data_IF_847052639477
#
_entry.id   IF_847052639477
#
_cell.length_a   1.000
_cell.length_b   1.000
_cell.length_c   1.000
_cell.angle_alpha   90.00
_cell.angle_beta   90.00
_cell.angle_gamma   90.00
#
_symmetry.space_group_name_H-M   'P 1'
#
loop_
_entity.id
_entity.type
_entity.pdbx_description
1 polymer ?
#
# COMPACT_ATOMS: atom_id res chain seq x y z
N UNK A 1 29.94 10.44 -9.00
CA UNK A 1 30.03 11.04 -9.58
C UNK A 1 28.43 12.02 -8.97
N UNK A 2 29.35 13.53 -8.57
CA UNK A 2 28.06 14.67 -7.89
C UNK A 2 27.24 15.14 -9.31
N UNK A 3 26.26 15.11 -9.28
CA UNK A 3 24.71 15.50 -10.09
C UNK A 3 25.11 16.96 -10.37
N UNK A 4 24.94 17.56 -11.62
CA UNK A 4 25.60 18.62 -12.20
C UNK A 4 23.95 19.43 -11.37
N UNK A 5 23.98 21.27 -11.62
CA UNK A 5 23.04 21.78 -11.40
C UNK A 5 21.14 21.39 -12.30
N UNK A 6 21.33 21.07 -13.35
CA UNK A 6 20.60 20.62 -14.68
C UNK A 6 20.27 19.28 -14.00
N UNK A 7 21.23 18.12 -14.01
CA UNK A 7 20.67 17.05 -13.77
C UNK A 7 19.76 16.96 -11.69
N UNK A 8 19.82 18.03 -11.07
CA UNK A 8 19.23 17.98 -10.13
C UNK A 8 17.79 18.49 -10.11
N UNK A 9 17.91 19.55 -10.75
CA UNK A 9 16.23 19.81 -11.40
C UNK A 9 15.90 19.50 -12.14
N UNK A 10 16.21 18.25 -12.95
CA UNK A 10 14.99 17.38 -13.42
C UNK A 10 14.83 16.45 -12.76
N UNK A 11 15.86 15.58 -11.84
CA UNK A 11 15.29 14.95 -10.49
C UNK A 11 13.95 15.43 -9.92
N UNK A 12 14.44 16.67 -9.87
CA UNK A 12 13.35 17.23 -8.72
C UNK A 12 11.85 17.44 -9.35
N UNK A 13 12.20 18.09 -10.61
CA UNK A 13 10.76 17.99 -11.48
C UNK A 13 9.92 16.84 -11.26
N UNK A 14 11.03 15.54 -12.07
CA UNK A 14 10.46 14.37 -11.87
C UNK A 14 9.85 13.62 -10.36
N UNK A 15 10.66 14.70 -9.02
CA UNK A 15 9.74 13.65 -7.92
C UNK A 15 8.41 14.69 -7.59
N UNK A 16 8.38 15.88 -8.19
CA UNK A 16 7.51 16.83 -7.84
C UNK A 16 6.00 15.95 -8.53
N UNK A 17 6.71 15.72 -10.28
CA UNK A 17 5.40 15.20 -10.76
C UNK A 17 5.08 14.03 -10.08
N UNK A 18 5.51 13.02 -10.18
CA UNK A 18 5.39 11.98 -8.92
C UNK A 18 4.81 12.17 -7.64
N UNK A 19 5.23 12.98 -7.05
CA UNK A 19 4.15 13.10 -6.22
C UNK A 19 3.10 13.57 -6.17
N UNK A 20 2.98 14.56 -6.59
CA UNK A 20 1.45 15.43 -7.03
C UNK A 20 0.51 14.19 -7.23
N UNK A 21 0.98 13.42 -8.23
CA UNK A 21 0.14 12.33 -9.05
C UNK A 21 -0.28 11.08 -7.63
N UNK A 22 0.95 10.76 -6.94
CA UNK A 22 0.79 9.41 -5.81
C UNK A 22 -0.33 9.59 -4.63
N UNK A 23 -0.85 8.56 -4.55
CA UNK A 23 -1.35 8.38 -3.24
C UNK A 23 -1.23 7.89 -2.09
N UNK A 24 0.19 7.43 -2.10
CA UNK A 24 0.99 7.43 -0.70
C UNK A 24 2.50 7.38 -0.86
N UNK A 25 3.43 7.71 0.11
CA UNK A 25 4.65 7.44 -0.18
C UNK A 25 4.90 6.77 1.30
N UNK A 26 6.45 5.65 0.68
CA UNK A 26 6.32 5.01 1.67
C UNK A 26 8.02 4.94 1.53
N UNK A 27 8.97 5.65 2.69
CA UNK A 27 10.24 5.92 2.91
C UNK A 27 10.74 4.67 4.15
N UNK A 28 11.55 3.76 3.14
CA UNK A 28 12.18 2.78 3.68
C UNK A 28 14.12 2.64 3.64
N UNK A 29 15.03 2.31 4.92
CA UNK A 29 15.91 2.49 4.76
C UNK A 29 16.52 1.09 3.99
N UNK A 30 17.76 1.23 3.35
CA UNK A 30 18.06 0.35 2.08
C UNK A 30 19.45 -0.11 2.30
N UNK A 31 20.09 0.14 3.69
CA UNK A 31 21.24 0.00 4.00
C UNK A 31 21.31 -1.85 4.73
N UNK A 32 22.47 -2.19 3.50
CA UNK A 32 23.08 -2.95 3.43
C UNK A 32 22.09 -4.29 2.93
N UNK A 33 21.22 -4.14 1.64
CA UNK A 33 20.67 -4.81 0.73
C UNK A 33 21.65 -4.99 -0.36
N UNK A 34 21.83 -6.04 -1.24
CA UNK A 34 22.78 -6.41 -2.41
C UNK A 34 21.63 -5.68 -3.15
N UNK A 35 22.73 -5.71 -4.31
CA UNK A 35 22.16 -4.93 -5.96
C UNK A 35 21.35 -6.19 -6.64
N UNK A 36 21.50 -7.54 -6.39
CA UNK A 36 19.93 -8.18 -6.86
C UNK A 36 19.03 -8.28 -6.29
N UNK A 37 18.85 -8.15 -4.94
CA UNK A 37 17.53 -7.51 -4.26
C UNK A 37 16.73 -5.99 -4.72
N UNK A 38 17.57 -5.41 -4.44
CA UNK A 38 17.44 -3.86 -5.33
C UNK A 38 17.42 -3.98 -6.38
N UNK A 39 17.31 -4.95 -7.81
CA UNK A 39 16.83 -4.94 -8.99
C UNK A 39 15.88 -5.84 -8.77
N UNK A 40 15.56 -7.29 -7.84
CA UNK A 40 13.91 -7.60 -8.05
C UNK A 40 13.14 -6.98 -7.20
N UNK A 41 13.20 -5.98 -5.94
CA UNK A 41 12.33 -4.92 -5.66
C UNK A 41 11.73 -4.14 -7.03
N UNK A 42 13.15 -3.72 -8.03
CA UNK A 42 12.58 -2.47 -9.05
C UNK A 42 11.70 -3.47 -9.99
N UNK A 43 11.97 -4.25 -10.20
CA UNK A 43 11.14 -5.21 -11.16
C UNK A 43 9.80 -5.43 -10.32
N UNK A 44 9.46 -5.70 -9.31
CA UNK A 44 8.10 -5.88 -8.24
C UNK A 44 7.46 -4.43 -8.53
N UNK A 45 8.28 -3.51 -8.07
CA UNK A 45 7.67 -2.22 -8.03
C UNK A 45 7.14 -2.24 -9.42
N UNK A 46 7.85 -2.10 -10.61
CA UNK A 46 7.41 -2.03 -11.86
C UNK A 46 5.98 -2.97 -11.95
N UNK A 47 5.93 -3.80 -11.87
CA UNK A 47 4.89 -4.76 -11.92
C UNK A 47 3.55 -4.40 -11.28
N UNK A 48 3.34 -3.39 -10.12
CA UNK A 48 3.00 -2.83 -9.01
C UNK A 48 2.62 -1.30 -9.31
N UNK A 49 2.96 -1.07 -10.27
CA UNK A 49 2.61 0.35 -10.75
C UNK A 49 3.56 1.35 -9.51
N UNK A 50 4.27 0.97 -8.52
CA UNK A 50 4.95 1.46 -7.51
C UNK A 50 6.51 2.08 -8.44
N UNK A 51 6.10 3.59 -8.54
CA UNK A 51 7.57 4.05 -8.33
C UNK A 51 8.99 4.33 -7.40
N UNK A 52 9.79 3.88 -7.91
CA UNK A 52 10.87 3.41 -6.63
C UNK A 52 11.95 3.94 -7.03
N UNK A 53 12.62 4.86 -6.30
CA UNK A 53 13.53 5.64 -6.53
C UNK A 53 14.52 6.15 -5.31
N UNK A 54 16.28 6.01 -5.42
CA UNK A 54 17.50 6.18 -4.17
C UNK A 54 17.45 7.77 -4.61
N UNK A 55 17.12 8.68 -3.76
CA UNK A 55 17.51 9.83 -3.86
C UNK A 55 17.81 10.97 -2.75
N UNK A 56 19.05 11.87 -2.92
CA UNK A 56 19.17 12.50 -1.72
C UNK A 56 18.17 13.51 -1.22
N UNK A 57 18.31 12.98 0.36
CA UNK A 57 16.78 13.79 1.08
C UNK A 57 16.31 14.90 0.92
N UNK A 58 17.65 16.04 0.63
CA UNK A 58 17.43 17.51 0.14
C UNK A 58 16.82 17.78 -1.13
N UNK A 59 16.68 16.60 -1.84
CA UNK A 59 16.33 17.09 -3.41
C UNK A 59 15.14 16.64 -3.38
N UNK A 60 14.74 15.57 -2.41
CA UNK A 60 13.51 14.99 -2.11
C UNK A 60 12.33 16.03 -1.69
N UNK A 61 12.64 16.49 0.29
CA UNK A 61 12.48 17.28 0.44
C UNK A 61 11.48 19.28 -0.23
N UNK A 62 12.97 18.90 -1.10
CA UNK A 62 12.34 20.15 -2.07
C UNK A 62 11.27 19.70 -2.96
N UNK A 63 11.46 18.46 -3.75
CA UNK A 63 10.44 17.92 -4.41
C UNK A 63 8.97 17.93 -4.11
N UNK A 64 8.97 17.92 -2.63
CA UNK A 64 7.51 17.44 -1.56
C UNK A 64 7.32 18.77 -1.79
N UNK A 65 7.51 20.02 -1.28
CA UNK A 65 7.57 21.15 -0.60
C UNK A 65 6.24 21.63 -1.47
N UNK A 66 5.54 21.33 -2.50
CA UNK A 66 4.32 21.44 -3.14
C UNK A 66 3.46 21.19 -3.33
N UNK A 67 3.63 19.59 -2.10
CA UNK A 67 2.79 18.55 -2.72
C UNK A 67 2.05 17.80 -0.69
N UNK A 68 0.92 17.08 -0.34
CA UNK A 68 0.51 17.33 0.58
C UNK A 68 1.29 16.03 1.48
N UNK A 69 2.67 15.96 0.63
CA UNK A 69 3.97 15.09 1.48
C UNK A 69 4.51 16.22 1.98
N UNK A 70 4.47 17.59 2.15
CA UNK A 70 5.22 18.60 2.48
C UNK A 70 5.85 18.50 3.90
N UNK A 71 4.48 17.39 5.00
CA UNK A 71 5.22 17.42 6.31
C UNK A 71 6.28 15.92 6.31
N UNK A 72 6.10 15.33 6.02
CA UNK A 72 7.21 14.40 5.65
C UNK A 72 8.96 14.59 5.58
N UNK A 73 8.98 16.21 5.42
CA UNK A 73 10.56 16.72 5.29
C UNK A 73 11.27 16.95 6.22
N UNK A 74 10.76 17.09 7.42
CA UNK A 74 11.70 17.01 8.81
C UNK A 74 12.02 15.64 9.30
N UNK A 75 11.49 14.38 8.73
CA UNK A 75 12.11 13.28 9.41
C UNK A 75 12.69 12.38 7.83
N UNK A 76 13.24 12.87 7.13
CA UNK A 76 14.36 12.27 5.75
C UNK A 76 15.41 12.38 6.89
N UNK A 77 15.87 11.49 7.04
CA UNK A 77 16.96 11.11 7.59
C UNK A 77 17.88 9.87 7.57
N UNK A 78 18.96 9.91 7.08
CA UNK A 78 19.71 8.43 6.94
C UNK A 78 19.56 7.93 5.33
N UNK A 79 19.73 6.89 5.20
CA UNK A 79 20.03 6.28 3.30
C UNK A 79 18.35 5.89 3.26
N UNK A 80 17.85 6.66 2.64
CA UNK A 80 16.44 6.66 1.90
C UNK A 80 15.90 5.87 0.86
N UNK A 81 15.24 4.55 0.51
CA UNK A 81 14.46 4.35 -0.46
C UNK A 81 12.52 4.92 -0.30
N UNK A 82 12.85 5.53 -1.49
CA UNK A 82 11.55 6.09 -1.79
C UNK A 82 10.32 5.43 -2.73
N UNK A 83 9.59 4.90 -2.44
CA UNK A 83 8.36 4.23 -3.16
C UNK A 83 6.90 5.34 -3.04
N UNK A 84 6.25 5.55 -4.37
CA UNK A 84 5.30 6.84 -5.00
C UNK A 84 4.47 6.02 -4.82
N UNK A 85 3.68 5.57 -4.99
CA UNK A 85 2.29 4.43 -5.08
C UNK A 85 1.07 5.14 -6.49
N UNK A 86 1.58 5.25 -6.97
CA UNK A 86 0.36 5.91 -7.99
C UNK A 86 -1.44 5.64 -8.53
N UNK A 87 -1.85 4.11 -8.58
CA UNK A 87 -2.63 3.78 -8.84
C UNK A 87 -3.22 3.34 -7.65
N UNK A 88 -3.04 2.59 -7.15
CA UNK A 88 -3.41 1.66 -5.55
C UNK A 88 -2.15 2.17 -4.09
N UNK A 89 -3.46 2.76 -3.34
CA UNK A 89 -2.92 3.57 -2.16
C UNK A 89 -1.87 2.32 -1.38
N UNK A 90 -2.17 0.73 -1.38
CA UNK A 90 -1.39 0.02 -0.49
C UNK A 90 -0.11 -0.82 -1.36
N UNK A 91 -0.25 -0.37 -2.68
CA UNK A 91 0.91 -1.16 -3.40
C UNK A 91 1.90 -0.70 -3.07
N UNK A 92 2.64 -0.07 -2.62
CA UNK A 92 3.63 0.41 -1.74
C UNK A 92 3.99 -0.32 -0.18
N UNK A 93 2.71 -0.33 0.17
CA UNK A 93 2.83 -0.81 1.27
C UNK A 93 3.39 -2.52 1.40
N UNK A 94 2.58 -3.10 0.53
CA UNK A 94 2.84 -4.43 0.50
C UNK A 94 3.73 -4.67 -0.32
N UNK A 95 4.46 -4.32 -0.91
CA UNK A 95 5.96 -4.39 -2.16
C UNK A 95 6.85 -4.45 -0.61
N UNK A 96 6.79 -2.92 0.35
CA UNK A 96 7.67 -3.04 0.89
C UNK A 96 7.87 -3.85 2.43
N UNK A 97 6.41 -4.49 2.73
CA UNK A 97 6.12 -5.16 3.98
C UNK A 97 6.55 -6.64 2.83
N UNK A 98 6.21 -6.95 2.22
CA UNK A 98 7.36 -8.93 1.18
C UNK A 98 8.37 -8.87 1.24
N UNK A 99 9.48 -7.56 1.10
CA UNK A 99 10.43 -7.29 0.90
C UNK A 99 11.07 -7.25 2.34
N UNK A 100 10.45 -6.64 3.15
CA UNK A 100 11.18 -6.50 4.67
C UNK A 100 10.83 -8.32 5.42
N UNK A 101 9.92 -8.59 4.96
CA UNK A 101 9.89 -9.78 5.51
C UNK A 101 11.22 -10.79 5.26
N UNK A 102 11.36 -10.74 3.56
CA UNK A 102 12.68 -11.72 2.94
C UNK A 102 13.40 -11.21 3.82
N UNK A 103 14.21 -9.99 3.87
CA UNK A 103 15.00 -8.73 4.53
C UNK A 103 14.98 -7.85 5.42
N UNK A 104 15.69 -8.87 6.69
CA UNK A 104 15.44 -7.93 7.89
C UNK A 104 16.27 -6.63 7.86
N UNK A 105 16.82 -6.17 6.86
CA UNK A 105 17.93 -5.25 6.46
C UNK A 105 17.13 -3.69 5.90
N UNK A 106 15.81 -3.94 5.42
CA UNK A 106 14.90 -2.96 5.22
C UNK A 106 13.69 -2.90 6.11
N UNK A 107 13.87 -1.19 6.29
CA UNK A 107 13.34 -1.10 7.81
C UNK A 107 12.33 -0.05 7.08
N UNK A 108 10.62 0.03 7.15
CA UNK A 108 10.06 1.16 6.63
C UNK A 108 10.67 1.91 7.82
N UNK A 109 10.52 3.58 7.60
CA UNK A 109 11.04 4.64 8.45
C UNK A 109 9.56 5.43 8.65
N UNK A 110 9.26 5.47 7.72
CA UNK A 110 7.88 6.78 7.30
C UNK A 110 6.64 6.29 6.60
N UNK A 111 5.77 6.40 6.78
CA UNK A 111 4.54 6.40 5.56
C UNK A 111 3.55 7.62 5.44
N UNK A 112 3.56 8.28 4.33
CA UNK A 112 3.12 9.01 4.09
C UNK A 112 1.28 9.05 3.09
N UNK A 113 0.34 9.39 3.35
CA UNK A 113 -0.97 8.96 3.28
C UNK A 113 -1.65 10.25 3.14
N UNK A 114 -2.64 10.68 2.12
CA UNK A 114 -3.69 11.90 2.46
C UNK A 114 -3.16 13.47 3.26
N UNK A 115 -1.80 13.20 3.00
CA UNK A 115 -1.47 14.61 4.04
C UNK A 115 -1.44 14.39 5.34
N UNK A 116 -1.22 12.91 5.81
CA UNK A 116 -0.59 12.33 7.06
C UNK A 116 0.44 11.64 7.27
N UNK A 117 1.60 11.76 8.16
CA UNK A 117 2.83 11.27 8.69
C UNK A 117 2.66 10.21 9.17
N UNK A 118 2.55 9.01 9.11
CA UNK A 118 2.92 7.77 10.22
C UNK A 118 4.00 7.03 10.22
N UNK A 119 4.34 7.06 11.50
CA UNK A 119 5.80 5.74 11.63
C UNK A 119 5.70 4.77 10.76
N UNK A 120 6.80 3.97 10.37
CA UNK A 120 7.03 2.89 9.54
C UNK A 120 6.14 1.72 10.24
N UNK A 121 6.02 1.63 11.62
CA UNK A 121 5.11 0.19 12.51
C UNK A 121 3.83 0.21 11.73
N UNK A 122 3.14 1.01 11.12
CA UNK A 122 1.90 1.51 10.53
C UNK A 122 2.44 1.09 8.48
N UNK A 123 2.95 0.73 7.88
CA UNK A 123 3.62 -0.02 6.95
C UNK A 123 2.19 -1.30 7.01
N UNK A 124 1.77 -1.84 7.50
CA UNK A 124 1.06 -3.18 8.06
C UNK A 124 -0.40 -2.50 7.29
N UNK A 125 -0.48 -1.57 8.29
CA UNK A 125 -1.80 -1.11 7.87
C UNK A 125 -2.00 -0.21 6.24
N UNK A 126 -1.16 -0.07 6.05
CA UNK A 126 -1.04 0.76 4.76
C UNK A 126 -1.24 -0.70 4.10
N UNK A 127 -0.04 -1.71 3.90
CA UNK A 127 -0.44 -2.91 2.80
C UNK A 127 -1.99 -3.49 3.17
N UNK A 128 -2.80 -3.08 4.06
CA UNK A 128 -3.88 -3.83 4.18
C UNK A 128 -5.30 -3.61 3.19
N UNK A 129 -4.91 -2.01 2.94
CA UNK A 129 -5.60 -1.11 2.32
C UNK A 129 -6.26 -2.06 1.20
N UNK A 130 -7.30 -1.73 0.94
CA UNK A 130 -8.08 -2.45 -0.81
C UNK A 130 -7.61 -1.62 -1.72
N UNK A 131 -7.77 -2.12 -2.99
CA UNK A 131 -7.99 -1.20 -4.18
C UNK A 131 -9.01 -0.69 -4.33
N UNK A 132 -8.90 0.68 -5.15
CA UNK A 132 -10.42 1.38 -5.58
C UNK A 132 -10.89 0.89 -6.15
N UNK A 133 -11.25 -0.59 -6.91
CA UNK A 133 -12.38 -1.17 -7.18
C UNK A 133 -12.96 -2.23 -5.63
N UNK A 134 -11.88 -2.86 -5.56
CA UNK A 134 -12.28 -3.58 -4.01
C UNK A 134 -12.77 -2.91 -2.67
N UNK A 135 -12.62 -1.47 -2.78
CA UNK A 135 -12.98 -0.95 -1.74
C UNK A 135 -14.39 -0.33 -2.27
N UNK A 136 -14.75 0.13 -3.34
CA UNK A 136 -16.36 -0.25 -4.36
C UNK A 136 -16.77 -1.05 -3.71
N UNK A 137 -16.73 -2.13 -4.16
CA UNK A 137 -17.22 -3.61 -4.36
C UNK A 137 -17.69 -3.33 -2.73
N UNK A 138 -16.91 -3.34 -1.87
CA UNK A 138 -16.75 -3.65 -0.11
C UNK A 138 -17.90 -2.34 -0.10
N UNK A 139 -18.13 -1.32 -0.49
CA UNK A 139 -18.99 0.06 -0.47
C UNK A 139 -20.38 -0.41 -0.73
N UNK A 140 -20.78 -1.05 -2.11
CA UNK A 140 -21.93 -1.58 -3.08
C UNK A 140 -22.38 -2.63 -1.81
N UNK A 141 -21.49 -3.85 -1.33
CA UNK A 141 -21.60 -5.21 -0.80
C UNK A 141 -22.39 -4.25 0.23
N UNK A 142 -22.14 -3.56 1.58
CA UNK A 142 -22.49 -3.25 2.93
C UNK A 142 -23.99 -2.36 2.58
N UNK A 143 -23.95 -1.48 1.38
CA UNK A 143 -25.32 -0.98 0.80
C UNK A 143 -26.70 -2.04 0.76
N UNK A 144 -26.15 -2.74 -0.18
CA UNK A 144 -26.79 -3.99 -0.32
C UNK A 144 -27.61 -5.08 0.79
N UNK A 145 -26.64 -5.12 1.73
CA UNK A 145 -26.23 -6.04 3.11
C UNK A 145 -27.86 -5.84 3.14
N UNK A 146 -28.12 -4.53 3.88
CA UNK A 146 -30.03 -4.86 4.75
C UNK A 146 -31.14 -5.47 3.75
N UNK A 147 -31.14 -5.33 2.21
CA UNK A 147 -31.91 -6.22 1.83
C UNK A 147 -31.57 -7.97 2.08
N UNK A 148 -30.35 -7.93 1.41
CA UNK A 148 -29.70 -9.20 2.02
C UNK A 148 -30.13 -10.05 3.11
N UNK A 149 -30.13 -9.42 4.26
CA UNK A 149 -30.26 -10.16 4.88
C UNK A 149 -31.82 -10.14 5.31
N UNK A 150 -32.82 -9.17 5.12
CA UNK A 150 -34.15 -9.18 4.58
C UNK A 150 -34.39 -10.49 4.05
N UNK A 151 -33.88 -10.82 3.23
CA UNK A 151 -34.48 -11.99 2.19
C UNK A 151 -33.90 -13.15 2.94
N UNK A 152 -33.18 -13.20 3.65
CA UNK A 152 -32.13 -14.28 4.13
C UNK A 152 -33.35 -14.90 5.10
N UNK A 153 -33.65 -13.65 6.31
CA UNK A 153 -34.12 -14.11 7.33
C UNK A 153 -35.61 -14.47 6.91
N UNK A 154 -36.44 -13.91 5.78
CA UNK A 154 -37.53 -14.49 5.09
C UNK A 154 -37.17 -15.98 4.72
N UNK A 155 -35.97 -16.56 4.08
CA UNK A 155 -35.36 -17.87 3.76
C UNK A 155 -35.19 -18.65 4.80
N UNK A 156 -34.69 -18.20 5.79
CA UNK A 156 -34.35 -18.92 6.75
C UNK A 156 -35.08 -20.01 7.69
N UNK A 157 -36.68 -19.81 8.10
CA UNK A 157 -36.97 -20.79 7.98
C UNK A 157 -37.78 -22.29 7.06
N UNK A 158 -37.52 -22.29 5.93
CA UNK A 158 -37.56 -23.00 5.16
C UNK A 158 -36.44 -24.01 5.04
N UNK A 159 -35.42 -23.33 4.66
CA UNK A 159 -33.76 -23.92 4.80
C UNK A 159 -33.54 -24.55 5.99
N UNK A 160 -33.91 -24.28 7.49
CA UNK A 160 -33.66 -25.08 8.72
C UNK A 160 -34.65 -26.55 8.86
N UNK A 161 -35.93 -26.35 8.09
CA UNK A 161 -36.72 -27.06 8.47
C UNK A 161 -35.68 -28.27 7.41
N UNK A 162 -35.56 -28.42 6.12
CA UNK A 162 -34.74 -28.89 5.28
C UNK A 162 -33.75 -29.44 5.87
N UNK A 163 -32.91 -28.65 6.07
CA UNK A 163 -31.70 -29.09 7.38
C UNK A 163 -32.02 -30.17 8.55
N UNK A 164 -32.97 -29.90 9.00
CA UNK A 164 -33.40 -30.80 10.52
C UNK A 164 -33.87 -31.57 9.49
N UNK A 165 -34.51 -32.06 8.57
CA UNK A 165 -35.33 -33.23 8.10
C UNK A 165 -33.89 -34.05 7.44
N UNK A 166 -33.14 -33.73 6.40
CA UNK A 166 -31.87 -34.61 6.13
C UNK A 166 -30.72 -34.68 7.29
N UNK A 167 -31.18 -34.13 8.30
CA UNK A 167 -29.93 -34.73 9.56
C UNK A 167 -30.94 -35.79 9.84
N UNK A 168 -31.88 -36.14 10.45
CA UNK A 168 -33.27 -37.11 11.04
C UNK A 168 -33.14 -38.14 9.86
N UNK A 169 -32.99 -37.97 8.40
CA UNK A 169 -32.67 -38.89 7.55
C UNK A 169 -31.38 -39.62 7.73
N UNK A 170 -30.19 -38.65 7.63
CA UNK A 170 -28.58 -39.30 7.77
C UNK A 170 -28.92 -40.27 9.19
N UNK A 171 -29.70 -39.55 10.83
CA UNK A 171 -29.69 -40.69 11.52
C UNK A 171 -30.30 -42.03 11.40
N UNK A 172 -31.03 -42.47 10.54
CA UNK A 172 -31.86 -43.33 10.47
C UNK A 172 -31.25 -44.46 9.10
N UNK A 173 -30.58 -43.85 8.50
CA UNK A 173 -30.09 -44.61 7.69
C UNK A 173 -28.06 -44.84 8.18
N UNK A 174 -28.03 -44.65 8.84
CA UNK A 174 -26.15 -44.97 9.65
C UNK A 174 -27.16 -46.30 11.15
#
# INVERSE_FOLDING_TARGET
MALNLTQKQEVVAELAEVAGSAHSLVAAEYAGLTVAQLTDMRKKARQEGVFLKVAKNTLVSRAVENTDYAIVKDELTGPLLYAFSKEDPGAAGRLIKEFAKANDKLKPRLVAIGGQKYPGSHVDVLASLPTRDEALSMLLSVMVQPATMLVRLLAEPASQVARVTNAVGQQKAA
#
